data_IF_662207835970
#
_entry.id   IF_662207835970
#
_cell.length_a   1.000
_cell.length_b   1.000
_cell.length_c   1.000
_cell.angle_alpha   90.00
_cell.angle_beta   90.00
_cell.angle_gamma   90.00
#
_symmetry.space_group_name_H-M   'P 1'
#
loop_
_entity.id
_entity.type
_entity.pdbx_description
1 polymer ?
#
# COMPACT_ATOMS: atom_id res chain seq x y z
N UNK A 1 61.02 46.67 29.61
CA UNK A 1 60.86 46.73 28.09
C UNK A 1 59.88 45.07 28.10
N UNK A 2 58.68 45.46 28.77
CA UNK A 2 57.99 43.77 28.18
C UNK A 2 57.33 44.24 27.22
N UNK A 3 56.83 43.17 26.70
CA UNK A 3 56.21 43.01 25.33
C UNK A 3 54.95 42.49 25.69
N UNK A 4 53.53 42.92 24.83
CA UNK A 4 52.38 42.73 25.39
C UNK A 4 51.86 41.57 24.92
N UNK A 5 51.41 40.68 25.57
CA UNK A 5 50.61 39.21 25.10
C UNK A 5 49.96 39.04 24.13
N UNK A 6 49.61 38.29 22.94
CA UNK A 6 48.74 38.49 21.93
C UNK A 6 47.36 38.17 22.73
N UNK A 7 46.54 38.78 22.21
CA UNK A 7 45.04 39.03 22.12
C UNK A 7 44.45 37.47 21.40
N UNK A 8 43.72 36.91 22.38
CA UNK A 8 42.36 35.46 21.93
C UNK A 8 41.48 35.71 20.92
N UNK A 9 41.36 34.78 19.88
CA UNK A 9 40.51 35.32 18.74
C UNK A 9 38.88 34.86 19.43
N UNK A 10 38.19 36.12 19.23
CA UNK A 10 36.84 35.96 19.25
C UNK A 10 35.98 34.79 18.68
N UNK A 11 35.67 33.58 19.32
CA UNK A 11 35.09 32.19 18.60
C UNK A 11 34.37 32.73 18.33
N UNK A 12 33.78 32.33 16.90
CA UNK A 12 32.29 32.73 16.35
C UNK A 12 31.12 31.67 16.44
N UNK A 13 30.80 32.16 17.49
CA UNK A 13 29.49 31.54 18.13
C UNK A 13 28.40 31.01 16.88
N UNK A 14 28.52 29.42 16.24
CA UNK A 14 27.79 29.00 15.08
C UNK A 14 25.97 29.34 15.52
N UNK A 15 25.51 30.03 14.21
CA UNK A 15 23.78 30.14 14.83
C UNK A 15 23.25 29.14 15.18
N UNK A 16 22.46 29.18 16.39
CA UNK A 16 21.78 28.23 17.10
C UNK A 16 20.90 27.45 15.77
N UNK A 17 20.81 26.64 15.80
CA UNK A 17 19.68 26.20 14.80
C UNK A 17 17.99 26.81 15.38
N UNK A 18 17.70 27.49 14.31
CA UNK A 18 16.60 28.10 14.89
C UNK A 18 15.38 27.33 15.04
N UNK A 19 14.87 27.34 16.53
CA UNK A 19 13.24 26.61 17.03
C UNK A 19 12.94 26.36 15.48
N UNK A 20 12.75 25.07 15.60
CA UNK A 20 11.86 24.68 14.07
C UNK A 20 9.88 24.96 14.20
N UNK A 21 9.70 25.78 13.58
CA UNK A 21 8.08 26.55 13.85
C UNK A 21 7.80 25.41 13.08
N UNK A 22 7.01 24.33 12.85
CA UNK A 22 6.48 23.15 12.83
C UNK A 22 5.61 23.21 11.52
N UNK A 23 6.09 24.16 10.85
CA UNK A 23 5.96 24.50 9.12
C UNK A 23 6.71 23.80 8.87
N UNK A 24 6.28 22.52 7.86
CA UNK A 24 6.81 22.26 6.38
C UNK A 24 7.45 23.37 5.79
N UNK A 25 8.75 23.33 5.63
CA UNK A 25 9.50 23.74 4.30
C UNK A 25 8.81 23.81 2.84
N UNK A 26 8.75 24.78 2.18
CA UNK A 26 8.09 24.91 0.67
C UNK A 26 8.49 23.71 0.02
N UNK A 27 9.40 22.88 -0.30
CA UNK A 27 9.93 21.85 -0.97
C UNK A 27 9.02 20.86 -0.19
N UNK A 28 8.99 20.79 1.17
CA UNK A 28 8.35 19.36 1.58
C UNK A 28 6.87 19.84 1.15
N UNK A 29 6.54 20.63 1.20
CA UNK A 29 4.70 20.93 1.16
C UNK A 29 4.51 20.76 -0.11
N UNK A 30 5.04 20.93 -1.33
CA UNK A 30 5.30 20.67 -2.77
C UNK A 30 5.73 18.90 -2.52
N UNK A 31 6.18 18.53 -2.19
CA UNK A 31 6.65 16.76 -1.99
C UNK A 31 5.05 16.37 -1.58
N UNK A 32 4.69 16.90 -0.77
CA UNK A 32 3.09 16.43 0.38
C UNK A 32 1.96 16.89 -0.88
N UNK A 33 2.24 17.72 -1.65
CA UNK A 33 1.13 17.93 -2.43
C UNK A 33 1.27 17.37 -3.72
N UNK A 34 1.92 16.58 -4.50
CA UNK A 34 2.44 15.81 -5.37
C UNK A 34 2.10 14.34 -4.92
N UNK A 35 2.67 13.86 -3.55
CA UNK A 35 2.20 12.67 -3.70
C UNK A 35 0.59 12.64 -3.13
N UNK A 36 0.04 13.01 -1.90
CA UNK A 36 -1.59 13.61 -2.36
C UNK A 36 -2.02 13.30 -3.98
N UNK A 37 -1.48 13.67 -5.00
CA UNK A 37 -1.94 13.64 -6.09
C UNK A 37 -1.93 12.25 -6.89
N UNK A 38 -0.58 11.54 -6.90
CA UNK A 38 -0.38 10.77 -7.21
C UNK A 38 -1.27 9.72 -6.25
N UNK A 39 -1.32 9.45 -4.90
CA UNK A 39 -2.17 8.43 -3.82
C UNK A 39 -3.43 8.67 -4.39
N UNK A 40 -4.29 9.58 -4.92
CA UNK A 40 -5.50 10.43 -5.00
C UNK A 40 -6.31 9.30 -6.54
N UNK A 41 -4.78 9.82 -7.48
CA UNK A 41 -4.79 8.92 -9.05
C UNK A 41 -5.25 7.23 -9.12
N UNK A 42 -3.80 7.23 -8.02
CA UNK A 42 -3.47 5.06 -7.56
C UNK A 42 -5.21 4.60 -6.95
N UNK A 43 -5.65 5.30 -5.81
CA UNK A 43 -6.71 5.26 -5.53
C UNK A 43 -7.94 5.31 -5.96
N UNK A 44 -8.44 5.95 -7.38
CA UNK A 44 -9.13 5.94 -8.52
C UNK A 44 -8.81 5.10 -9.37
N UNK A 45 -7.74 4.44 -9.76
CA UNK A 45 -7.92 3.54 -10.32
C UNK A 45 -8.53 1.79 -9.98
N UNK A 46 -7.85 1.63 -8.80
CA UNK A 46 -7.70 0.65 -7.53
C UNK A 46 -9.67 0.30 -7.61
N UNK A 47 -10.41 1.83 -7.31
CA UNK A 47 -11.90 1.79 -7.06
C UNK A 47 -12.49 1.19 -8.50
N UNK A 48 -11.72 1.67 -9.67
CA UNK A 48 -12.76 1.30 -11.38
C UNK A 48 -12.43 0.16 -11.22
N UNK A 49 -11.64 -1.04 -10.90
CA UNK A 49 -11.37 -2.12 -10.94
C UNK A 49 -11.94 -2.98 -10.45
N UNK A 50 -12.67 -2.68 -8.83
CA UNK A 50 -13.76 -3.32 -8.54
C UNK A 50 -15.24 -3.26 -9.28
N UNK A 51 -15.73 -2.27 -10.13
CA UNK A 51 -16.65 -2.04 -10.96
C UNK A 51 -16.73 -2.39 -12.52
N UNK A 52 -15.71 -2.61 -13.28
CA UNK A 52 -15.84 -3.29 -14.57
C UNK A 52 -15.62 -4.99 -14.36
N UNK A 53 -16.80 -5.30 -14.73
CA UNK A 53 -17.12 -6.70 -14.95
C UNK A 53 -17.04 -7.21 -16.16
N UNK A 54 -15.24 -6.93 -16.38
CA UNK A 54 -14.79 -7.48 -17.38
C UNK A 54 -13.78 -8.58 -17.07
N UNK A 55 -12.74 -9.55 -18.02
CA UNK A 55 -11.87 -10.30 -18.20
C UNK A 55 -10.42 -9.93 -17.21
N UNK A 56 -10.21 -8.75 -16.55
CA UNK A 56 -9.21 -8.62 -16.14
C UNK A 56 -8.96 -8.50 -14.87
N UNK A 57 -7.87 -8.82 -14.52
CA UNK A 57 -8.09 -9.29 -12.79
C UNK A 57 -8.12 -7.90 -11.97
N UNK A 58 -8.99 -7.93 -10.73
CA UNK A 58 -8.46 -6.41 -10.15
C UNK A 58 -7.34 -6.62 -9.38
N UNK A 59 -7.49 -5.39 -9.33
CA UNK A 59 -5.65 -5.40 -8.60
C UNK A 59 -5.40 -6.14 -7.23
N UNK A 60 -6.45 -6.89 -5.97
CA UNK A 60 -6.31 -7.78 -5.53
C UNK A 60 -6.33 -8.96 -5.89
N UNK A 61 -6.60 -9.39 -6.52
CA UNK A 61 -6.62 -10.80 -7.52
C UNK A 61 -4.95 -10.37 -8.06
N UNK A 62 -4.85 -9.76 -8.80
CA UNK A 62 -3.23 -9.09 -8.90
C UNK A 62 -2.38 -9.70 -8.01
N UNK A 63 -2.46 -8.59 -6.89
CA UNK A 63 -1.56 -9.05 -5.91
C UNK A 63 -1.45 -10.58 -5.34
N UNK A 64 -2.58 -11.28 -5.37
CA UNK A 64 -2.40 -12.60 -4.92
C UNK A 64 -1.86 -13.39 -6.13
N UNK A 65 -1.43 -13.08 -7.31
CA UNK A 65 -0.64 -13.82 -8.22
C UNK A 65 0.66 -13.13 -8.28
N UNK A 66 1.08 -12.11 -7.73
CA UNK A 66 2.16 -11.86 -7.54
C UNK A 66 2.80 -12.48 -6.50
N UNK A 67 2.01 -12.69 -5.44
CA UNK A 67 2.53 -13.29 -3.97
C UNK A 67 2.88 -15.03 -4.35
N UNK A 68 2.20 -15.60 -5.22
CA UNK A 68 2.18 -16.39 -6.04
C UNK A 68 3.27 -16.98 -6.93
N UNK A 69 3.68 -15.66 -7.51
CA UNK A 69 5.20 -15.44 -8.57
C UNK A 69 6.00 -15.81 -7.72
N UNK A 70 6.10 -15.23 -6.64
CA UNK A 70 7.16 -14.13 -5.72
C UNK A 70 7.52 -16.03 -5.07
N UNK A 71 6.73 -16.49 -4.39
CA UNK A 71 6.59 -17.63 -3.42
C UNK A 71 6.36 -18.90 -3.26
N UNK A 72 6.19 -19.05 -4.95
CA UNK A 72 5.35 -20.27 -5.41
C UNK A 72 4.50 -21.13 -4.81
N UNK A 73 4.05 -21.81 -4.31
CA UNK A 73 2.79 -22.46 -4.11
C UNK A 73 2.53 -21.93 -2.68
N UNK A 74 1.66 -21.51 -1.79
CA UNK A 74 1.41 -21.30 -0.81
C UNK A 74 -0.45 -21.82 -0.44
N UNK A 75 -0.30 -21.63 0.71
CA UNK A 75 -1.86 -22.14 1.53
C UNK A 75 -2.62 -21.20 1.06
N UNK A 76 -4.24 -20.91 1.26
CA UNK A 76 -5.22 -19.71 1.31
C UNK A 76 -4.82 -19.01 2.95
N UNK A 77 -4.55 -19.60 3.81
CA UNK A 77 -4.19 -18.86 5.36
C UNK A 77 -2.85 -17.89 4.85
N UNK A 78 -2.05 -18.75 4.83
CA UNK A 78 -0.79 -17.86 3.95
C UNK A 78 -0.72 -16.18 3.18
N UNK A 79 -1.54 -16.66 1.79
CA UNK A 79 -1.83 -15.70 0.86
C UNK A 79 -2.60 -14.66 1.97
N UNK A 80 -3.60 -14.88 2.65
CA UNK A 80 -4.60 -14.14 3.56
C UNK A 80 -3.80 -13.21 4.19
N UNK A 81 -3.06 -13.37 4.84
CA UNK A 81 -1.92 -12.64 5.74
C UNK A 81 -1.19 -11.86 5.19
N UNK A 82 -0.25 -12.77 3.61
CA UNK A 82 0.67 -11.57 2.92
C UNK A 82 -0.40 -10.69 2.19
N UNK A 83 -1.15 -10.79 1.55
CA UNK A 83 -2.08 -10.03 0.85
C UNK A 83 -3.18 -8.64 2.18
N UNK A 84 -2.78 -9.03 3.46
CA UNK A 84 -3.63 -8.46 4.62
C UNK A 84 -5.21 -8.46 4.15
N UNK A 85 -5.17 -9.83 3.59
CA UNK A 85 -6.90 -9.43 3.33
C UNK A 85 -7.63 -10.51 4.09
N UNK A 86 -9.46 -11.41 4.69
CA UNK A 86 -9.39 -12.33 5.72
C UNK A 86 -9.17 -13.09 4.12
N UNK A 87 -9.19 -15.05 4.84
CA UNK A 87 -9.39 -15.86 4.21
C UNK A 87 -10.81 -16.52 3.84
N UNK A 88 -12.11 -15.70 4.21
CA UNK A 88 -12.56 -15.82 3.24
C UNK A 88 -12.87 -14.96 2.26
N UNK A 89 -12.10 -14.14 1.88
CA UNK A 89 -11.83 -12.73 0.86
C UNK A 89 -10.62 -13.80 -0.45
N UNK A 90 -9.68 -14.20 0.40
CA UNK A 90 -8.71 -14.87 -0.08
C UNK A 90 -9.29 -15.84 -0.84
N UNK A 91 -10.08 -17.22 -0.17
CA UNK A 91 -11.03 -17.96 -0.45
C UNK A 91 -11.87 -17.80 -1.81
N UNK A 92 -12.74 -16.74 -1.80
CA UNK A 92 -13.25 -16.37 -3.08
C UNK A 92 -12.73 -15.76 -4.04
N UNK A 93 -11.80 -15.36 -3.97
CA UNK A 93 -10.52 -14.88 -5.21
C UNK A 93 -9.94 -16.04 -5.68
N UNK A 94 -9.52 -17.18 -4.87
CA UNK A 94 -8.64 -18.06 -5.52
C UNK A 94 -9.80 -19.36 -6.45
N UNK A 95 -10.94 -19.20 -5.58
CA UNK A 95 -12.02 -19.92 -6.36
C UNK A 95 -12.18 -19.49 -7.52
N UNK A 96 -12.61 -18.14 -8.08
CA UNK A 96 -12.96 -16.91 -9.45
C UNK A 96 -11.16 -17.00 -10.25
N UNK A 97 -10.28 -17.30 -9.60
CA UNK A 97 -8.58 -16.98 -10.41
C UNK A 97 -8.60 -18.70 -11.24
N UNK A 98 -8.69 -19.79 -10.30
CA UNK A 98 -9.41 -20.93 -10.80
C UNK A 98 -9.94 -21.62 -11.70
N UNK A 99 -11.27 -20.60 -11.51
CA UNK A 99 -12.53 -21.00 -13.02
C UNK A 99 -12.03 -19.79 -13.79
N UNK A 100 -10.96 -18.89 -14.06
CA UNK A 100 -10.47 -18.45 -14.98
C UNK A 100 -8.96 -19.10 -15.83
N UNK A 101 -8.75 -20.26 -14.70
CA UNK A 101 -7.40 -20.88 -15.08
C UNK A 101 -6.05 -19.89 -14.68
N UNK A 102 -6.04 -19.16 -14.31
CA UNK A 102 -4.83 -18.58 -13.96
C UNK A 102 -4.15 -18.93 -12.68
N UNK A 103 -5.12 -20.22 -11.63
CA UNK A 103 -4.53 -20.49 -10.98
C UNK A 103 -4.54 -22.18 -10.38
N UNK A 104 -4.49 -22.77 -9.99
CA UNK A 104 -4.65 -24.07 -9.57
C UNK A 104 -4.40 -24.10 -8.09
N UNK A 105 -4.97 -25.56 -8.32
CA UNK A 105 -5.17 -25.96 -6.53
C UNK A 105 -4.57 -27.29 -6.02
N UNK A 106 -3.89 -28.02 -5.62
CA UNK A 106 -3.24 -29.07 -5.42
C UNK A 106 -2.75 -29.35 -4.26
N UNK A 107 -2.94 -30.57 -3.51
CA UNK A 107 -2.71 -31.07 -2.28
C UNK A 107 -0.70 -31.13 -2.21
N UNK A 108 -0.62 -30.68 -1.00
CA UNK A 108 0.71 -29.82 -0.67
C UNK A 108 2.04 -31.17 -0.77
N UNK A 109 2.98 -31.35 -1.66
CA UNK A 109 3.93 -32.62 -1.78
C UNK A 109 4.50 -32.94 -0.42
N UNK A 110 4.53 -31.79 0.89
CA UNK A 110 5.35 -31.78 1.77
C UNK A 110 4.30 -32.24 2.73
N UNK A 111 2.67 -31.38 2.60
CA UNK A 111 1.69 -32.55 3.65
C UNK A 111 0.57 -32.31 2.80
N UNK A 112 0.76 -33.40 2.83
CA UNK A 112 -1.21 -33.89 1.86
C UNK A 112 -1.97 -33.33 2.58
N UNK A 113 -2.52 -33.38 3.74
CA UNK A 113 -3.19 -32.42 4.33
C UNK A 113 -3.43 -30.69 3.62
N UNK A 114 -2.30 -30.55 3.40
CA UNK A 114 -2.51 -29.05 3.09
C UNK A 114 -3.39 -28.92 1.66
N UNK A 115 -4.12 -27.85 1.21
CA UNK A 115 -4.09 -27.47 0.01
C UNK A 115 -3.50 -26.37 -0.51
N UNK A 116 -2.58 -26.50 -1.11
CA UNK A 116 -2.06 -25.07 -1.42
C UNK A 116 -2.58 -24.16 -3.04
N UNK A 117 -2.35 -22.84 -3.38
CA UNK A 117 -2.66 -22.74 -4.78
C UNK A 117 -1.16 -22.09 -5.31
N UNK A 118 -1.40 -22.47 -6.80
CA UNK A 118 -0.37 -22.14 -7.72
C UNK A 118 -0.69 -21.33 -8.95
N UNK A 119 0.17 -21.03 -9.26
CA UNK A 119 0.14 -20.51 -10.89
C UNK A 119 0.41 -21.51 -11.64
N UNK A 120 -0.74 -21.20 -12.65
CA UNK A 120 -0.33 -21.84 -14.10
C UNK A 120 0.29 -21.19 -15.06
N UNK A 121 0.25 -21.80 -16.31
CA UNK A 121 1.44 -20.81 -17.54
C UNK A 121 0.79 -19.82 -17.67
N UNK A 122 -0.74 -19.19 -18.05
CA UNK A 122 -1.61 -18.41 -18.32
C UNK A 122 -1.63 -17.94 -16.90
N UNK A 123 -1.68 -17.88 -15.94
CA UNK A 123 -1.31 -17.14 -14.50
C UNK A 123 -0.37 -16.41 -14.98
N UNK A 124 0.52 -16.60 -14.90
CA UNK A 124 2.06 -16.05 -15.39
C UNK A 124 1.98 -15.59 -16.75
N UNK A 125 1.13 -15.62 -17.28
CA UNK A 125 1.22 -14.85 -18.76
C UNK A 125 0.50 -13.18 -18.11
N UNK A 126 -0.58 -13.87 -17.68
CA UNK A 126 -1.41 -12.59 -17.08
C UNK A 126 -0.64 -11.57 -16.41
N UNK A 127 0.47 -11.93 -15.71
CA UNK A 127 1.72 -11.32 -14.67
C UNK A 127 2.15 -10.22 -15.43
N UNK A 128 2.74 -11.23 -16.80
CA UNK A 128 3.93 -10.88 -17.61
C UNK A 128 3.11 -9.62 -18.67
N UNK A 129 2.44 -10.05 -19.00
CA UNK A 129 1.50 -8.93 -20.22
C UNK A 129 0.99 -7.56 -19.02
N UNK A 130 0.74 -7.52 -17.79
CA UNK A 130 0.76 -6.56 -16.77
C UNK A 130 1.47 -5.70 -16.68
N UNK A 131 2.62 -6.40 -16.34
CA UNK A 131 4.51 -6.05 -16.08
C UNK A 131 4.42 -5.30 -17.09
N UNK A 132 4.66 -5.98 -18.75
CA UNK A 132 4.65 -4.83 -20.07
C UNK A 132 4.23 -3.93 -19.89
N UNK A 133 2.83 -3.77 -19.67
CA UNK A 133 1.65 -2.71 -20.23
C UNK A 133 2.61 -1.74 -18.83
N UNK A 134 2.55 -1.87 -17.97
CA UNK A 134 3.21 -0.98 -16.72
C UNK A 134 4.35 -0.21 -17.24
N UNK A 135 5.29 -1.53 -17.75
CA UNK A 135 6.73 -0.73 -18.13
C UNK A 135 6.61 0.37 -18.95
N UNK A 136 5.80 -0.14 -20.35
CA UNK A 136 5.43 0.92 -21.49
C UNK A 136 4.72 2.10 -20.72
N UNK A 137 4.14 2.00 -19.94
CA UNK A 137 3.29 3.20 -19.36
C UNK A 137 4.74 4.12 -18.48
N UNK A 138 5.96 3.59 -17.52
CA UNK A 138 6.29 4.11 -16.67
C UNK A 138 7.67 4.74 -18.16
N UNK A 139 7.80 4.29 -19.14
CA UNK A 139 8.64 5.04 -19.93
C UNK A 139 8.40 6.18 -20.79
N UNK A 140 7.30 5.47 -20.63
CA UNK A 140 6.77 7.21 -21.72
C UNK A 140 6.07 7.81 -20.79
N UNK A 141 6.15 7.77 -19.02
CA UNK A 141 5.90 8.87 -18.28
C UNK A 141 7.55 9.75 -18.13
N UNK A 142 8.12 8.95 -17.67
CA UNK A 142 9.23 8.93 -17.10
C UNK A 142 10.83 8.79 -18.06
N UNK A 143 11.01 8.59 -19.43
CA UNK A 143 12.01 8.24 -20.36
C UNK A 143 12.80 9.29 -20.39
N UNK A 144 12.33 10.97 -19.86
CA UNK A 144 13.08 11.73 -20.26
C UNK A 144 13.87 12.26 -18.75
N UNK A 145 13.69 11.38 -17.90
CA UNK A 145 13.94 12.13 -16.55
C UNK A 145 15.16 11.26 -16.51
N UNK A 146 16.02 12.27 -15.97
CA UNK A 146 17.52 11.37 -16.07
C UNK A 146 17.30 10.69 -14.53
N UNK A 147 18.58 9.72 -14.91
CA UNK A 147 18.57 8.83 -14.13
C UNK A 147 19.19 8.94 -12.82
N UNK A 148 19.77 10.16 -12.10
CA UNK A 148 20.17 10.90 -11.07
C UNK A 148 18.65 11.20 -10.56
N UNK A 149 17.87 11.99 -10.94
CA UNK A 149 16.62 12.25 -10.23
C UNK A 149 15.94 11.09 -10.44
N UNK A 150 15.68 9.98 -10.74
CA UNK A 150 14.89 8.73 -10.45
C UNK A 150 15.60 7.78 -9.41
N UNK A 151 16.78 7.98 -9.54
CA UNK A 151 17.68 7.15 -8.27
C UNK A 151 16.96 8.56 -6.73
N UNK A 152 16.90 9.94 -6.96
CA UNK A 152 16.68 10.55 -5.83
C UNK A 152 15.35 9.86 -5.61
N UNK A 153 14.13 10.40 -6.27
CA UNK A 153 12.55 10.22 -6.01
C UNK A 153 12.81 8.49 -5.85
N UNK A 154 13.68 7.44 -6.06
CA UNK A 154 13.14 6.21 -5.40
C UNK A 154 13.70 6.11 -4.16
N UNK A 155 14.55 6.95 -3.79
CA UNK A 155 15.17 7.20 -2.13
C UNK A 155 14.13 7.69 -1.43
N UNK A 156 13.75 9.12 -1.72
CA UNK A 156 12.22 9.38 -1.19
C UNK A 156 11.32 8.23 -1.08
N UNK A 157 10.90 7.65 -2.00
CA UNK A 157 9.72 7.09 -2.07
C UNK A 157 9.81 5.47 -1.30
N UNK A 158 11.01 4.99 -1.35
CA UNK A 158 11.40 3.87 -0.20
C UNK A 158 11.14 4.90 1.11
N UNK A 159 11.51 5.85 1.59
CA UNK A 159 11.44 6.52 3.11
C UNK A 159 9.85 6.83 3.77
N UNK A 160 9.22 6.98 2.62
CA UNK A 160 8.14 7.29 2.53
C UNK A 160 7.08 6.07 2.84
N UNK A 161 7.54 4.91 2.22
CA UNK A 161 7.06 3.53 2.19
C UNK A 161 7.63 3.14 3.68
N UNK A 162 8.47 3.08 4.40
CA UNK A 162 8.75 2.54 5.49
C UNK A 162 7.94 3.64 6.50
N UNK A 163 7.90 4.88 6.74
CA UNK A 163 6.81 5.92 7.52
C UNK A 163 5.88 5.13 7.53
N UNK A 164 5.01 4.77 6.84
CA UNK A 164 3.71 4.42 6.55
C UNK A 164 3.48 3.09 6.82
N UNK A 165 4.42 2.19 6.95
CA UNK A 165 4.66 1.03 7.94
C UNK A 165 4.93 1.10 9.24
N UNK A 166 5.15 1.95 9.60
CA UNK A 166 5.05 2.30 11.06
C UNK A 166 4.19 3.19 11.72
N UNK A 167 2.88 3.31 10.59
CA UNK A 167 1.88 4.03 11.27
C UNK A 167 0.48 3.41 11.79
N UNK A 168 0.48 3.47 13.34
CA UNK A 168 -0.40 2.51 13.72
C UNK A 168 -1.56 2.22 12.73
N UNK A 169 -2.42 1.55 12.65
CA UNK A 169 -4.01 1.47 12.41
C UNK A 169 -4.57 1.97 13.30
N UNK A 170 -5.24 3.23 13.13
CA UNK A 170 -5.80 3.34 14.19
C UNK A 170 -7.54 2.08 14.41
N UNK A 171 -7.87 2.11 15.04
CA UNK A 171 -8.87 1.35 15.45
C UNK A 171 -9.82 2.01 14.64
N UNK A 172 -10.95 1.18 13.80
CA UNK A 172 -11.76 2.12 13.18
C UNK A 172 -12.67 2.70 14.46
N UNK A 173 -12.96 3.86 14.88
CA UNK A 173 -13.91 4.83 15.60
C UNK A 173 -15.24 3.72 15.66
N UNK A 174 -15.61 3.11 17.32
CA UNK A 174 -16.28 2.41 17.16
C UNK A 174 -17.23 3.50 17.25
N UNK A 175 -18.46 2.81 16.81
CA UNK A 175 -19.64 4.12 16.21
C UNK A 175 -20.62 4.07 17.87
N UNK A 176 -20.97 5.12 18.11
CA UNK A 176 -21.46 4.71 19.24
C UNK A 176 -22.79 3.80 19.74
N UNK A 177 -22.90 3.24 20.97
CA UNK A 177 -23.80 1.90 20.88
C UNK A 177 -25.11 2.72 21.16
N UNK A 178 -25.55 2.47 19.93
CA UNK A 178 -27.06 3.35 19.74
C UNK A 178 -27.52 2.81 21.55
N UNK A 179 -28.20 4.03 21.90
CA UNK A 179 -28.44 4.21 23.13
C UNK A 179 -30.33 3.64 23.10
N UNK A 180 -30.46 2.62 24.48
CA UNK A 180 -31.37 1.90 24.40
C UNK A 180 -32.58 2.32 23.85
N UNK A 181 -33.44 2.45 22.94
CA UNK A 181 -34.87 1.97 22.46
C UNK A 181 -35.47 2.26 23.02
N UNK A 182 -36.58 4.00 23.23
CA UNK A 182 -37.36 4.05 24.16
C UNK A 182 -38.70 3.39 23.79
N UNK A 183 -39.65 2.43 24.82
CA UNK A 183 -40.02 1.66 24.59
C UNK A 183 -41.22 2.75 24.27
N UNK A 184 -41.98 2.35 22.77
CA UNK A 184 -43.24 3.06 22.37
C UNK A 184 -44.19 2.52 23.63
N UNK A 185 -44.91 3.15 24.00
CA UNK A 185 -46.26 3.57 25.52
C UNK A 185 -46.99 3.66 24.27
N UNK A 186 -48.09 2.40 24.29
CA UNK A 186 -49.16 2.26 23.69
C UNK A 186 -50.38 2.61 24.40
N UNK A 187 -50.80 3.62 23.50
CA UNK A 187 -51.93 4.63 24.39
C UNK A 187 -53.32 3.50 24.43
N UNK A 188 -53.59 3.29 25.85
CA UNK A 188 -54.46 2.52 26.40
C UNK A 188 -56.37 3.77 26.10
N UNK A 189 -56.72 3.01 25.13
CA UNK A 189 -58.23 3.62 24.88
C UNK A 189 -59.35 3.01 25.85
N UNK A 190 -59.98 4.15 26.59
CA UNK A 190 -61.10 3.97 27.68
C UNK A 190 -62.70 3.41 26.82
N UNK A 191 -63.17 2.17 27.88
CA UNK A 191 -64.26 2.17 26.80
C UNK A 191 -65.13 3.66 26.99
#
# INVERSE_FOLDING_TARGET
MAAPAPAKPKSKMAPRPSEADGSLGPTMTELGAAFRKVFRAVSRLRGRDTHLGGSELSHAQFELLIELDERGELPAGELATAARLTPATVTQMLDHLAACGHVERVRSEIDRRVVVSRLTDEGRGKIEAKRSAWQGRWQAALGDVSERDLRAATRVLERLGTMFEDVPLEAPCEAPAEGPKRASRTPHRPS
#
